data_IF_181833961836
#
_entry.id   IF_181833961836
#
_cell.length_a   1.000
_cell.length_b   1.000
_cell.length_c   1.000
_cell.angle_alpha   90.00
_cell.angle_beta   90.00
_cell.angle_gamma   90.00
#
_symmetry.space_group_name_H-M   'P 1'
#
loop_
_entity.id
_entity.type
_entity.pdbx_description
1 polymer ?
#
# COMPACT_ATOMS: atom_id res chain seq x y z
N UNK A 1 9.29 33.09 63.10
CA UNK A 1 9.87 33.34 61.65
C UNK A 1 10.15 32.45 61.17
N UNK A 2 9.62 32.27 60.70
CA UNK A 2 9.22 30.62 59.29
C UNK A 2 9.71 30.44 59.23
N UNK A 3 10.48 28.95 58.76
CA UNK A 3 10.86 28.68 57.98
C UNK A 3 10.23 27.59 56.66
N UNK A 4 10.58 28.54 55.79
CA UNK A 4 10.16 28.28 54.39
C UNK A 4 10.44 27.04 53.68
N UNK A 5 9.29 25.80 53.65
CA UNK A 5 9.46 24.70 53.48
C UNK A 5 10.14 24.63 51.86
N UNK A 6 11.51 23.73 51.56
CA UNK A 6 11.81 23.87 50.38
C UNK A 6 10.64 22.79 49.46
N UNK A 7 10.79 22.77 48.29
CA UNK A 7 9.83 22.30 47.47
C UNK A 7 10.01 20.92 47.20
N UNK A 8 9.60 19.73 47.44
CA UNK A 8 9.53 18.52 47.61
C UNK A 8 9.96 18.40 45.85
N UNK A 9 10.97 17.90 45.36
CA UNK A 9 11.36 17.08 44.62
C UNK A 9 11.24 15.65 44.26
N UNK A 10 9.54 15.59 44.20
CA UNK A 10 9.24 14.89 43.36
C UNK A 10 9.39 14.24 41.88
N UNK A 11 10.61 13.70 41.48
CA UNK A 11 10.35 13.73 40.07
C UNK A 11 9.94 12.10 40.16
N UNK A 12 8.79 11.63 39.86
CA UNK A 12 8.33 10.47 39.27
C UNK A 12 9.51 9.92 38.15
N UNK A 13 10.41 9.04 38.53
CA UNK A 13 10.80 8.67 37.21
C UNK A 13 9.87 7.61 36.96
N UNK A 14 9.39 7.64 35.85
CA UNK A 14 8.55 7.30 34.61
C UNK A 14 9.29 6.32 34.22
N UNK A 15 9.37 5.23 35.43
CA UNK A 15 9.73 3.47 34.77
C UNK A 15 9.01 3.63 33.30
N UNK A 16 9.96 2.93 32.11
CA UNK A 16 9.68 2.93 30.75
C UNK A 16 9.60 1.48 31.50
N UNK A 17 8.28 0.62 30.86
CA UNK A 17 7.86 -0.56 30.73
C UNK A 17 7.82 -0.52 29.58
N UNK A 18 8.52 -1.53 29.13
CA UNK A 18 8.98 -1.93 27.27
C UNK A 18 7.42 -2.76 27.40
N UNK A 19 7.02 -2.00 26.45
CA UNK A 19 5.50 -2.53 25.76
C UNK A 19 6.01 -4.19 25.38
N UNK A 20 4.69 -5.13 25.53
CA UNK A 20 5.36 -6.16 24.89
C UNK A 20 5.22 -6.22 23.16
N UNK A 21 5.94 -6.62 22.42
CA UNK A 21 6.38 -6.23 20.72
C UNK A 21 4.41 -6.51 20.14
N UNK A 22 4.18 -5.53 19.30
CA UNK A 22 3.24 -6.41 18.44
C UNK A 22 3.15 -7.27 17.55
N UNK A 23 2.20 -7.86 17.12
CA UNK A 23 2.16 -9.53 16.62
C UNK A 23 1.76 -8.79 15.17
N UNK A 24 2.52 -9.39 14.53
CA UNK A 24 2.41 -9.49 12.85
C UNK A 24 1.79 -11.06 12.73
N UNK A 25 0.46 -10.93 12.16
CA UNK A 25 0.50 -12.15 11.16
C UNK A 25 0.49 -11.60 9.54
N UNK A 26 0.83 -12.95 9.02
CA UNK A 26 0.85 -12.26 7.40
C UNK A 26 0.09 -13.67 6.26
N UNK A 27 -0.42 -13.11 5.43
CA UNK A 27 -0.96 -14.28 4.18
C UNK A 27 0.37 -15.00 4.08
N UNK A 28 0.91 -16.03 3.39
CA UNK A 28 2.11 -16.82 3.28
C UNK A 28 2.94 -15.66 2.01
N UNK A 29 1.57 -15.18 1.03
CA UNK A 29 1.89 -14.78 -0.04
C UNK A 29 3.10 -13.42 0.35
N UNK A 30 2.82 -12.68 1.06
CA UNK A 30 3.67 -11.68 1.90
C UNK A 30 4.47 -11.79 2.77
N UNK A 31 4.86 -12.93 3.01
CA UNK A 31 5.85 -13.36 3.81
C UNK A 31 7.02 -12.54 3.28
N UNK A 32 8.05 -12.81 2.98
CA UNK A 32 8.89 -11.72 2.03
C UNK A 32 9.27 -10.01 2.75
N UNK A 33 7.82 -9.48 1.85
CA UNK A 33 7.61 -8.19 2.63
C UNK A 33 7.05 -8.14 4.17
N UNK A 34 6.64 -9.17 4.99
CA UNK A 34 6.23 -9.11 6.41
C UNK A 34 7.78 -9.07 7.09
N UNK A 35 8.02 -10.06 6.61
CA UNK A 35 10.20 -10.12 7.24
C UNK A 35 11.26 -8.82 7.19
N UNK A 36 10.87 -8.07 5.86
CA UNK A 36 11.22 -6.87 6.25
C UNK A 36 10.63 -5.69 6.88
N UNK A 37 9.46 -5.70 6.81
CA UNK A 37 8.92 -4.86 7.86
C UNK A 37 9.19 -5.37 9.30
N UNK A 38 9.34 -6.37 9.70
CA UNK A 38 9.70 -6.74 11.01
C UNK A 38 11.02 -6.52 11.12
N UNK A 39 11.62 -6.54 10.81
CA UNK A 39 13.66 -6.54 10.26
C UNK A 39 13.45 -4.73 10.55
N UNK A 40 12.86 -4.09 10.00
CA UNK A 40 13.10 -2.72 9.59
C UNK A 40 12.23 -2.27 11.13
N UNK A 41 11.52 -2.63 11.71
CA UNK A 41 10.62 -1.85 12.80
C UNK A 41 11.63 -2.29 14.25
N UNK A 42 12.27 -3.10 13.96
CA UNK A 42 13.11 -3.43 14.83
C UNK A 42 14.36 -3.21 14.96
N UNK A 43 15.00 -2.61 14.17
CA UNK A 43 16.36 -1.60 13.81
C UNK A 43 16.80 -0.52 14.83
N UNK A 44 17.57 -0.49 15.76
CA UNK A 44 18.27 0.45 17.06
C UNK A 44 17.96 1.59 16.34
N UNK A 45 18.32 2.06 15.26
CA UNK A 45 18.26 3.26 14.62
C UNK A 45 17.19 4.02 14.50
N UNK A 46 15.74 3.52 14.88
CA UNK A 46 14.47 3.85 14.61
C UNK A 46 14.18 4.03 16.20
N UNK A 47 14.97 3.81 17.20
CA UNK A 47 14.65 4.05 18.60
C UNK A 47 16.13 4.41 19.56
N UNK A 48 15.79 5.66 18.94
CA UNK A 48 16.56 6.32 19.64
C UNK A 48 16.84 6.82 21.59
N UNK A 49 15.60 5.96 22.41
CA UNK A 49 15.95 6.16 23.84
C UNK A 49 16.08 4.90 24.14
N UNK A 50 16.96 3.64 23.61
CA UNK A 50 17.12 2.47 24.04
C UNK A 50 18.53 2.63 24.19
N UNK A 51 19.10 2.18 25.89
CA UNK A 51 20.57 1.92 25.48
C UNK A 51 21.35 0.90 24.92
N UNK A 52 22.47 1.80 24.72
CA UNK A 52 23.57 0.77 23.57
C UNK A 52 23.63 -0.49 24.11
N UNK A 53 23.12 -1.50 22.85
CA UNK A 53 23.44 -2.79 22.97
C UNK A 53 21.98 -3.14 23.95
N UNK A 54 20.69 -2.81 23.93
CA UNK A 54 19.45 -3.44 23.84
C UNK A 54 19.01 -3.72 22.78
N UNK A 55 18.73 -5.07 22.39
CA UNK A 55 17.98 -5.55 20.92
C UNK A 55 16.29 -5.41 21.98
N UNK A 56 15.31 -4.65 20.75
CA UNK A 56 14.33 -4.10 21.03
C UNK A 56 13.81 -5.23 20.01
N UNK A 57 13.18 -6.19 20.33
CA UNK A 57 12.04 -6.98 19.43
C UNK A 57 10.72 -6.01 19.18
N UNK A 58 10.41 -4.87 18.08
CA UNK A 58 9.20 -3.91 18.43
C UNK A 58 8.13 -4.88 17.74
N UNK A 59 8.45 -5.81 16.50
CA UNK A 59 7.13 -6.65 15.91
C UNK A 59 7.48 -8.00 15.89
N UNK A 60 6.69 -9.25 16.09
CA UNK A 60 7.27 -10.40 16.58
C UNK A 60 6.46 -11.41 15.03
N UNK A 61 6.96 -11.66 14.23
CA UNK A 61 6.29 -12.42 13.02
C UNK A 61 5.36 -13.88 13.69
N UNK A 62 4.13 -13.80 13.59
CA UNK A 62 3.62 -15.42 13.44
C UNK A 62 2.88 -15.67 12.38
N UNK A 63 3.01 -17.10 12.43
CA UNK A 63 2.95 -18.06 11.21
C UNK A 63 1.06 -17.84 11.49
N UNK A 64 0.27 -18.19 10.07
CA UNK A 64 -0.74 -18.86 10.60
C UNK A 64 -0.70 -19.99 9.27
N UNK A 65 -1.61 -21.20 9.70
CA UNK A 65 -1.21 -22.51 8.54
C UNK A 65 -2.62 -22.23 7.64
N UNK A 66 -2.60 -22.07 6.57
CA UNK A 66 -3.11 -21.71 5.41
C UNK A 66 -3.61 -22.63 4.92
N UNK A 67 -4.28 -23.99 5.39
CA UNK A 67 -4.42 -25.49 4.65
C UNK A 67 -6.01 -25.14 4.31
N UNK A 68 -6.02 -25.93 3.31
CA UNK A 68 -7.85 -26.93 2.07
C UNK A 68 -8.32 -27.65 2.69
N UNK A 69 -9.54 -27.91 3.19
CA UNK A 69 -9.67 -29.08 3.09
C UNK A 69 -10.09 -29.82 1.51
N UNK A 70 -10.14 -31.09 1.43
CA UNK A 70 -9.92 -31.87 -0.02
C UNK A 70 -11.35 -31.47 -0.81
N UNK A 71 -12.46 -30.42 -0.19
CA UNK A 71 -13.59 -30.02 -0.71
C UNK A 71 -12.80 -29.05 -1.00
N UNK A 72 -11.79 -28.07 -1.38
CA UNK A 72 -11.07 -26.47 -1.78
C UNK A 72 -11.07 -25.78 -0.61
N UNK A 73 -12.64 -25.67 0.36
CA UNK A 73 -12.43 -25.15 1.61
C UNK A 73 -11.72 -24.66 2.70
N UNK A 74 -11.18 -23.08 2.83
CA UNK A 74 -10.18 -23.42 3.91
C UNK A 74 -10.50 -23.84 4.93
N UNK A 75 -8.89 -24.45 5.66
CA UNK A 75 -8.55 -24.96 6.96
C UNK A 75 -7.54 -24.42 7.27
N UNK A 76 -7.96 -23.44 8.63
CA UNK A 76 -6.69 -22.05 8.76
C UNK A 76 -7.09 -22.16 10.69
N UNK A 77 -5.61 -22.22 10.78
CA UNK A 77 -5.16 -22.25 12.17
C UNK A 77 -4.30 -21.62 12.43
N UNK A 78 -4.81 -20.62 13.94
CA UNK A 78 -3.43 -19.56 14.32
C UNK A 78 -3.27 -20.22 15.36
N UNK A 79 -1.45 -20.62 15.47
CA UNK A 79 -1.06 -21.48 16.65
C UNK A 79 -1.04 -20.45 17.40
N UNK A 80 -1.36 -20.92 18.70
CA UNK A 80 -1.01 -19.76 19.79
C UNK A 80 -1.46 -18.73 20.25
N UNK A 81 -2.32 -18.63 19.73
CA UNK A 81 -3.62 -17.58 19.05
C UNK A 81 -3.75 -16.58 20.47
N UNK A 82 -3.90 -17.31 22.00
CA UNK A 82 -4.29 -16.86 23.03
C UNK A 82 -3.29 -16.08 23.14
N UNK A 83 -1.84 -16.64 23.33
CA UNK A 83 -0.66 -15.57 23.61
C UNK A 83 -0.05 -14.81 22.98
N UNK A 84 -0.28 -14.80 21.74
CA UNK A 84 -0.04 -14.06 20.59
C UNK A 84 -0.71 -12.86 19.78
N UNK A 85 -2.08 -12.68 20.92
CA UNK A 85 -3.02 -12.09 20.61
C UNK A 85 -3.92 -11.63 21.51
N UNK A 86 -4.28 -11.95 22.31
CA UNK A 86 -4.89 -11.29 23.56
C UNK A 86 -3.98 -10.24 24.61
N UNK A 87 -4.55 -9.28 24.50
CA UNK A 87 -3.77 -8.02 25.48
C UNK A 87 -2.76 -7.14 24.43
N UNK A 88 -2.69 -7.69 22.76
CA UNK A 88 -1.46 -7.14 22.31
C UNK A 88 -2.04 -6.25 21.27
N UNK A 89 -1.07 -5.45 20.31
CA UNK A 89 -1.86 -4.34 19.50
C UNK A 89 -1.30 -5.80 18.09
N UNK A 90 -1.98 -6.37 17.52
CA UNK A 90 -2.19 -6.75 16.45
C UNK A 90 -2.01 -6.09 15.03
N UNK A 91 -1.11 -7.07 14.36
CA UNK A 91 -0.92 -6.44 12.35
C UNK A 91 -1.15 -7.45 12.16
N UNK A 92 -2.20 -7.09 10.88
CA UNK A 92 -2.31 -8.02 9.85
C UNK A 92 -1.75 -7.77 8.52
N UNK A 93 -0.52 -8.24 7.58
CA UNK A 93 -0.34 -7.82 6.23
C UNK A 93 -1.06 -9.23 5.43
N UNK A 94 -2.13 -8.31 4.54
CA UNK A 94 -2.79 -8.70 3.82
C UNK A 94 -2.47 -8.83 2.55
N UNK A 95 -3.27 -9.51 1.33
CA UNK A 95 -2.57 -9.69 -0.02
C UNK A 95 -4.03 -9.10 -0.88
N UNK A 96 -5.30 -9.68 -0.33
CA UNK A 96 -6.23 -9.85 -1.56
C UNK A 96 -6.32 -9.89 -3.37
N UNK A 97 -5.04 -10.66 -3.44
CA UNK A 97 -5.16 -10.97 -4.74
C UNK A 97 -5.67 -11.81 -5.82
N UNK A 98 -6.57 -12.29 -5.12
CA UNK A 98 -7.93 -13.37 -5.52
C UNK A 98 -9.20 -13.42 -4.80
N UNK A 99 -9.88 -13.89 -5.27
CA UNK A 99 -11.52 -13.94 -4.27
C UNK A 99 -11.09 -15.21 -3.65
N UNK A 100 -10.41 -16.29 -3.70
CA UNK A 100 -10.21 -17.15 -2.91
C UNK A 100 -9.33 -17.01 -1.73
N UNK A 101 -8.55 -15.90 -1.55
CA UNK A 101 -7.37 -14.95 -0.87
C UNK A 101 -8.41 -14.36 -0.29
N UNK A 102 -9.22 -13.60 -0.34
CA UNK A 102 -10.20 -12.44 -0.14
C UNK A 102 -10.89 -13.35 1.30
N UNK A 103 -11.64 -14.67 1.20
CA UNK A 103 -12.05 -15.04 1.79
C UNK A 103 -11.40 -15.61 3.21
N UNK A 104 -10.50 -16.16 2.80
CA UNK A 104 -9.18 -16.50 3.38
C UNK A 104 -9.27 -15.82 4.25
N UNK A 105 -8.64 -14.55 3.98
CA UNK A 105 -8.18 -13.41 4.56
C UNK A 105 -9.38 -12.69 5.71
N UNK A 106 -10.32 -12.52 5.30
CA UNK A 106 -11.99 -12.45 5.88
C UNK A 106 -12.02 -12.87 7.10
N UNK A 107 -11.88 -14.17 6.90
CA UNK A 107 -12.03 -15.22 7.81
C UNK A 107 -10.87 -15.09 9.28
N UNK A 108 -9.83 -14.85 8.76
CA UNK A 108 -8.65 -14.18 10.07
C UNK A 108 -9.00 -13.24 10.38
N UNK A 109 -9.22 -12.31 9.47
CA UNK A 109 -9.58 -10.76 10.21
C UNK A 109 -10.86 -10.79 11.07
N UNK A 110 -11.80 -11.59 11.04
CA UNK A 110 -12.86 -11.61 11.58
C UNK A 110 -12.78 -12.64 12.92
N UNK A 111 -11.27 -13.10 13.12
CA UNK A 111 -11.33 -14.02 14.22
C UNK A 111 -10.51 -13.04 15.01
N UNK A 112 -9.19 -12.62 14.30
CA UNK A 112 -8.26 -12.05 15.41
C UNK A 112 -8.35 -10.82 16.78
N UNK A 113 -9.67 -9.93 16.15
CA UNK A 113 -10.30 -9.24 17.20
C UNK A 113 -11.27 -9.40 18.38
N UNK A 114 -11.95 -10.57 18.07
CA UNK A 114 -12.31 -11.19 19.18
C UNK A 114 -11.52 -12.02 19.92
N UNK A 115 -10.46 -12.55 20.10
CA UNK A 115 -9.46 -12.98 20.60
C UNK A 115 -9.03 -12.45 21.27
N UNK A 116 -9.67 -11.31 21.85
CA UNK A 116 -9.09 -10.01 23.05
C UNK A 116 -7.70 -9.45 22.27
N UNK A 117 -7.69 -8.74 21.24
CA UNK A 117 -6.65 -7.96 20.75
C UNK A 117 -6.44 -6.70 21.51
N UNK A 118 -6.01 -5.91 21.75
CA UNK A 118 -5.61 -4.59 22.36
C UNK A 118 -6.11 -3.76 21.33
N UNK A 119 -5.62 -3.72 20.37
CA UNK A 119 -5.80 -3.09 18.65
C UNK A 119 -5.26 -3.41 17.94
N UNK A 120 -6.42 -3.90 16.27
CA UNK A 120 -5.98 -4.28 15.11
C UNK A 120 -6.17 -3.58 14.16
N UNK A 121 -4.40 -3.50 13.30
CA UNK A 121 -4.38 -3.14 12.37
C UNK A 121 -4.01 -4.02 10.98
N UNK A 122 -5.34 -3.53 10.11
CA UNK A 122 -5.19 -4.30 8.66
C UNK A 122 -4.55 -3.62 7.48
N UNK A 123 -3.57 -3.81 7.57
CA UNK A 123 -2.44 -3.81 6.05
C UNK A 123 -3.38 -4.64 5.05
N UNK A 124 -3.62 -3.75 4.15
CA UNK A 124 -4.30 -4.74 2.71
C UNK A 124 -3.59 -3.30 1.80
N UNK A 125 -1.94 -3.88 1.26
CA UNK A 125 -1.04 -3.01 -0.22
C UNK A 125 -2.33 -2.52 -1.33
N UNK A 126 -2.96 -3.19 -1.48
CA UNK A 126 -3.84 -3.37 -2.81
C UNK A 126 -5.53 -3.85 -2.52
N UNK A 127 -6.11 -2.25 -2.57
CA UNK A 127 -8.05 -2.87 -2.23
C UNK A 127 -8.66 -3.12 -4.31
N UNK A 128 -8.89 -4.36 -3.93
CA UNK A 128 -9.08 -4.89 -5.53
C UNK A 128 -10.27 -4.35 -5.93
N UNK A 129 -10.88 -4.17 -6.60
CA UNK A 129 -12.45 -3.83 -7.29
C UNK A 129 -12.33 -2.11 -7.23
N UNK A 130 -11.48 -1.56 -6.87
CA UNK A 130 -11.76 -0.08 -6.41
C UNK A 130 -11.69 0.81 -8.12
N UNK A 131 -12.06 0.11 -8.89
CA UNK A 131 -12.29 0.23 -10.45
C UNK A 131 -14.05 0.21 -10.58
N UNK A 132 -14.95 -0.35 -9.59
CA UNK A 132 -16.06 -0.32 -9.33
C UNK A 132 -16.49 0.44 -8.54
N UNK A 133 -15.98 1.48 -8.19
CA UNK A 133 -16.80 2.22 -7.11
C UNK A 133 -17.98 2.87 -7.30
N UNK A 134 -18.36 3.10 -8.69
CA UNK A 134 -19.83 4.12 -8.82
C UNK A 134 -20.74 2.83 -9.85
N UNK A 135 -21.64 3.06 -10.21
CA UNK A 135 -22.68 2.31 -10.93
C UNK A 135 -22.89 3.70 -11.90
N UNK A 136 -22.65 3.23 -13.67
CA UNK A 136 -22.66 3.96 -14.58
C UNK A 136 -23.85 3.85 -15.16
N UNK A 137 -24.57 2.96 -15.22
CA UNK A 137 -25.84 2.55 -15.44
C UNK A 137 -26.39 1.63 -14.71
N UNK A 138 -28.02 2.05 -14.85
CA UNK A 138 -28.67 1.25 -13.76
C UNK A 138 -28.48 -0.42 -14.14
N UNK A 139 -28.36 -1.39 -12.58
CA UNK A 139 -28.41 -2.49 -12.32
C UNK A 139 -26.86 -3.04 -12.46
N UNK A 140 -25.89 -1.77 -12.68
CA UNK A 140 -24.51 -2.16 -12.86
C UNK A 140 -24.36 -2.44 -10.70
N UNK A 141 -23.22 -3.43 -10.61
CA UNK A 141 -22.94 -3.47 -8.95
C UNK A 141 -21.56 -2.89 -8.87
N UNK A 142 -21.82 -1.71 -7.82
CA UNK A 142 -20.60 -1.46 -7.44
C UNK A 142 -19.85 -2.17 -6.32
N UNK A 143 -18.70 -3.00 -6.69
CA UNK A 143 -18.14 -4.10 -6.00
C UNK A 143 -17.44 -3.53 -4.79
N UNK A 144 -16.84 -2.46 -4.93
CA UNK A 144 -15.70 -2.04 -3.92
C UNK A 144 -16.76 -1.49 -3.17
N UNK A 145 -18.01 -1.00 -3.23
CA UNK A 145 -18.46 -1.14 -1.55
C UNK A 145 -18.82 -2.24 -0.87
N UNK A 146 -19.47 -3.53 -1.75
CA UNK A 146 -19.49 -4.65 -1.36
C UNK A 146 -17.84 -5.12 -0.30
N UNK A 147 -17.05 -4.76 -1.10
CA UNK A 147 -15.85 -5.01 -0.48
C UNK A 147 -15.65 -4.47 1.13
N UNK A 148 -15.88 -3.10 0.59
CA UNK A 148 -15.87 -1.97 1.99
C UNK A 148 -16.77 -2.38 3.18
N UNK A 149 -18.21 -2.97 2.65
CA UNK A 149 -19.24 -3.62 3.22
C UNK A 149 -18.68 -4.73 4.78
N UNK A 150 -18.04 -5.70 3.71
CA UNK A 150 -17.81 -7.35 3.83
C UNK A 150 -16.08 -6.49 5.20
N UNK A 151 -15.36 -5.29 5.05
CA UNK A 151 -14.28 -5.46 6.09
C UNK A 151 -15.00 -4.48 7.43
N UNK A 152 -16.41 -3.90 6.70
CA UNK A 152 -16.28 -3.09 8.18
C UNK A 152 -16.98 -3.68 9.43
N UNK A 153 -17.55 -5.06 8.47
CA UNK A 153 -18.05 -6.15 9.44
C UNK A 153 -16.92 -6.47 10.89
N UNK A 154 -15.56 -6.38 10.40
CA UNK A 154 -14.39 -6.47 11.42
C UNK A 154 -14.95 -6.11 12.77
N UNK A 155 -14.95 -6.80 13.71
CA UNK A 155 -15.23 -6.94 15.38
C UNK A 155 -14.27 -5.60 15.63
N UNK A 156 -14.69 -5.12 16.75
CA UNK A 156 -14.17 -4.03 17.57
C UNK A 156 -12.62 -4.97 18.23
N UNK A 157 -11.83 -3.89 18.57
CA UNK A 157 -11.39 -4.22 19.63
C UNK A 157 -11.36 -3.88 20.86
N UNK A 158 -10.24 -4.26 22.27
CA UNK A 158 -10.37 -3.45 23.28
C UNK A 158 -10.26 -2.18 23.43
N UNK A 159 -9.82 -1.59 22.33
CA UNK A 159 -9.48 -0.04 22.01
C UNK A 159 -10.86 0.84 21.28
N UNK A 160 -11.52 0.45 20.56
CA UNK A 160 -12.50 0.53 19.55
C UNK A 160 -12.52 -0.38 17.95
N UNK A 161 -12.37 0.44 17.21
CA UNK A 161 -12.49 0.21 16.00
C UNK A 161 -10.83 -0.16 15.22
N UNK A 162 -11.03 -1.14 14.85
CA UNK A 162 -9.59 -1.33 13.91
C UNK A 162 -9.47 -0.51 12.55
N UNK A 163 -8.16 -0.48 12.21
CA UNK A 163 -7.65 0.36 10.97
C UNK A 163 -7.13 -0.28 10.38
N UNK A 164 -7.67 0.08 8.71
CA UNK A 164 -7.39 -0.47 7.71
C UNK A 164 -6.65 0.13 6.91
N UNK A 165 -4.91 -0.43 6.45
CA UNK A 165 -4.18 0.30 6.04
C UNK A 165 -4.12 0.18 4.32
N UNK A 166 -4.31 1.29 3.51
CA UNK A 166 -4.90 1.42 1.85
C UNK A 166 -3.82 2.08 1.20
N UNK A 167 -3.05 1.43 0.01
CA UNK A 167 -2.01 2.00 -0.71
C UNK A 167 -2.88 2.53 -1.85
N UNK A 168 -2.73 4.01 -2.29
CA UNK A 168 -3.18 4.87 -3.53
C UNK A 168 -4.28 4.15 -4.11
N UNK A 169 -5.33 3.90 -3.28
CA UNK A 169 -6.68 3.34 -3.24
C UNK A 169 -7.19 4.04 -4.72
N UNK A 170 -8.02 3.71 -5.60
CA UNK A 170 -8.31 4.40 -6.64
C UNK A 170 -9.25 5.76 -6.80
N UNK A 171 -10.19 5.61 -5.83
CA UNK A 171 -11.07 7.07 -5.58
C UNK A 171 -10.75 7.17 -4.18
N UNK A 172 -10.64 7.93 -3.76
CA UNK A 172 -10.66 8.70 -2.44
C UNK A 172 -12.33 8.67 -1.97
N UNK A 173 -12.94 8.64 -2.47
CA UNK A 173 -14.37 8.80 -2.07
C UNK A 173 -14.60 6.88 -1.47
N UNK A 174 -14.16 6.63 -1.79
CA UNK A 174 -14.66 5.09 -1.40
C UNK A 174 -13.92 4.46 -0.12
N UNK A 175 -13.36 5.81 0.83
CA UNK A 175 -12.95 5.55 2.35
C UNK A 175 -14.48 5.71 3.08
N UNK A 176 -15.71 6.34 2.49
CA UNK A 176 -17.59 7.09 2.78
C UNK A 176 -17.74 5.32 2.50
N UNK A 177 -17.40 4.43 1.99
CA UNK A 177 -18.16 3.30 2.17
C UNK A 177 -17.80 2.29 3.30
N UNK A 178 -17.09 2.52 4.08
CA UNK A 178 -16.49 2.04 5.35
C UNK A 178 -18.05 2.67 6.50
N UNK A 179 -18.06 1.44 7.16
CA UNK A 179 -19.03 1.88 8.54
C UNK A 179 -17.80 2.31 9.44
N UNK A 180 -18.53 2.35 10.95
CA UNK A 180 -17.70 2.95 12.06
C UNK A 180 -17.39 1.80 12.34
N UNK A 181 -17.41 0.98 12.05
CA UNK A 181 -16.38 -0.33 13.20
C UNK A 181 -15.02 -0.19 12.97
N UNK A 182 -14.56 0.41 11.79
CA UNK A 182 -13.30 0.24 11.18
C UNK A 182 -13.09 1.41 10.66
N UNK A 183 -11.58 1.85 10.75
CA UNK A 183 -11.16 3.13 10.26
C UNK A 183 -10.43 2.66 8.86
N UNK A 184 -10.61 3.59 7.94
CA UNK A 184 -9.81 3.42 6.41
C UNK A 184 -8.80 4.52 6.61
N UNK A 185 -7.55 4.17 6.70
CA UNK A 185 -6.14 4.72 6.38
C UNK A 185 -5.80 5.32 5.04
N UNK A 186 -5.97 5.82 3.97
CA UNK A 186 -5.20 5.93 2.91
C UNK A 186 -3.83 6.82 2.76
N UNK A 187 -3.17 5.72 2.26
CA UNK A 187 -1.60 6.12 2.55
C UNK A 187 -1.03 5.96 0.46
N UNK A 188 0.00 6.23 0.92
CA UNK A 188 0.53 6.55 -0.98
C UNK A 188 1.96 5.79 -0.57
N UNK A 189 2.36 5.23 -1.20
CA UNK A 189 3.49 4.89 -2.33
C UNK A 189 4.34 5.94 -3.07
N UNK A 190 3.82 6.75 -3.47
CA UNK A 190 4.67 7.96 -4.20
C UNK A 190 5.72 8.56 -3.52
N UNK A 191 6.31 8.30 -2.16
CA UNK A 191 6.99 8.98 -1.66
C UNK A 191 8.42 7.81 -2.26
N UNK A 192 8.08 6.39 -2.31
CA UNK A 192 9.17 5.62 -2.90
C UNK A 192 9.54 6.11 -4.56
N UNK A 193 8.78 6.51 -5.12
CA UNK A 193 9.03 6.75 -6.41
C UNK A 193 9.83 8.41 -6.45
N UNK A 194 9.26 9.25 -5.48
CA UNK A 194 10.21 10.52 -5.01
C UNK A 194 11.68 10.34 -4.83
N UNK A 195 11.88 9.17 -4.50
CA UNK A 195 13.38 8.92 -3.68
C UNK A 195 14.03 8.63 -4.87
N UNK A 196 13.61 7.75 -5.86
CA UNK A 196 14.22 7.50 -7.31
C UNK A 196 14.45 8.26 -7.92
N UNK A 197 13.20 9.47 -7.97
CA UNK A 197 12.94 10.50 -8.92
C UNK A 197 14.40 11.50 -8.87
N UNK A 198 14.80 11.45 -7.56
CA UNK A 198 15.51 12.74 -6.58
C UNK A 198 16.97 11.92 -7.17
N UNK A 199 17.44 10.79 -7.97
CA UNK A 199 19.00 10.11 -8.06
C UNK A 199 19.15 10.46 -9.35
N UNK A 200 18.23 10.72 -10.37
CA UNK A 200 18.37 11.15 -11.77
C UNK A 200 18.47 12.38 -12.17
N UNK A 201 19.49 12.38 -12.55
CA UNK A 201 19.89 13.69 -13.37
C UNK A 201 19.46 14.48 -14.34
N UNK A 202 18.05 13.71 -14.50
CA UNK A 202 17.55 14.02 -16.10
C UNK A 202 16.32 15.64 -16.01
N UNK A 203 16.01 16.01 -17.41
CA UNK A 203 15.13 17.17 -17.13
C UNK A 203 14.13 16.25 -17.29
N UNK A 204 13.12 16.33 -15.66
CA UNK A 204 12.44 15.50 -15.59
C UNK A 204 11.04 16.32 -15.86
N UNK A 205 9.59 15.30 -16.79
CA UNK A 205 8.18 15.91 -16.24
C UNK A 205 7.31 15.12 -16.10
N UNK A 206 6.48 15.07 -15.22
CA UNK A 206 5.29 13.85 -15.00
C UNK A 206 4.30 13.99 -15.85
N UNK A 207 4.09 13.24 -16.24
CA UNK A 207 3.08 12.60 -16.95
C UNK A 207 1.40 12.04 -16.58
N UNK A 208 0.20 12.36 -17.10
CA UNK A 208 -0.66 11.29 -16.15
C UNK A 208 -1.44 11.24 -17.53
N UNK A 209 -1.49 9.81 -17.59
CA UNK A 209 -2.11 9.04 -19.22
C UNK A 209 -4.17 9.67 -18.73
N UNK A 210 -4.35 10.49 -17.89
CA UNK A 210 -6.22 10.83 -17.86
C UNK A 210 -6.11 12.20 -16.80
N UNK A 211 -7.36 12.65 -17.03
CA UNK A 211 -7.57 13.87 -15.76
C UNK A 211 -7.43 12.77 -15.00
N UNK A 212 -8.33 11.39 -14.34
CA UNK A 212 -8.26 11.11 -12.97
C UNK A 212 -7.21 10.81 -12.53
N UNK A 213 -5.94 10.26 -12.99
CA UNK A 213 -4.54 10.27 -12.65
C UNK A 213 -4.04 11.61 -12.02
N UNK A 214 -4.66 12.37 -13.09
CA UNK A 214 -3.92 14.17 -13.04
C UNK A 214 -4.78 14.46 -11.19
N UNK A 215 -6.07 14.58 -11.03
CA UNK A 215 -6.36 14.49 -9.82
C UNK A 215 -6.26 14.23 -8.59
N UNK A 216 -6.02 12.97 -8.88
CA UNK A 216 -5.32 11.77 -7.93
C UNK A 216 -3.73 12.14 -7.69
N UNK A 217 -2.95 12.50 -8.22
CA UNK A 217 -1.83 12.41 -8.20
C UNK A 217 -1.06 14.01 -8.11
N UNK A 218 -1.43 15.29 -9.14
CA UNK A 218 -0.60 16.27 -9.20
C UNK A 218 -0.10 17.04 -8.17
N UNK A 219 -0.79 17.08 -7.06
CA UNK A 219 -0.45 17.93 -6.07
C UNK A 219 1.13 17.71 -5.41
N UNK A 220 1.21 15.82 -5.88
CA UNK A 220 2.48 15.34 -5.01
C UNK A 220 3.87 15.65 -5.56
N UNK A 221 3.37 15.97 -7.36
CA UNK A 221 4.75 16.49 -8.19
C UNK A 221 4.32 17.47 -8.40
N UNK A 222 4.44 18.78 -7.51
CA UNK A 222 4.33 20.46 -7.88
C UNK A 222 5.79 20.77 -8.05
N UNK A 223 6.83 20.16 -7.73
CA UNK A 223 8.33 20.48 -8.34
C UNK A 223 8.77 19.93 -9.50
N UNK A 224 8.12 19.84 -10.06
CA UNK A 224 8.10 18.95 -11.80
C UNK A 224 7.25 19.52 -13.22
N UNK A 225 7.49 19.66 -13.83
CA UNK A 225 6.43 20.45 -15.10
C UNK A 225 5.58 19.03 -15.13
N UNK A 226 3.95 19.30 -15.25
CA UNK A 226 2.97 18.09 -15.48
C UNK A 226 2.78 18.39 -17.08
N UNK A 227 2.40 16.96 -17.36
CA UNK A 227 1.97 16.70 -18.40
C UNK A 227 0.63 15.85 -18.38
N UNK A 228 -0.60 16.66 -19.33
CA UNK A 228 -1.65 15.46 -18.73
C UNK A 228 -2.13 15.08 -20.37
N UNK A 229 -2.45 13.94 -20.41
CA UNK A 229 -3.19 13.36 -21.58
C UNK A 229 -4.56 13.15 -21.59
N UNK A 230 -5.50 12.84 -22.27
CA UNK A 230 -6.69 12.36 -22.29
C UNK A 230 -6.85 11.41 -23.60
N UNK A 231 -8.18 10.76 -23.04
CA UNK A 231 -8.38 9.73 -24.07
C UNK A 231 -9.40 9.56 -25.40
N UNK A 232 -8.92 9.65 -26.33
CA UNK A 232 -9.94 10.07 -27.49
C UNK A 232 -10.74 8.91 -27.34
N UNK A 233 -11.54 8.80 -28.12
CA UNK A 233 -12.67 8.09 -28.57
C UNK A 233 -12.95 7.47 -30.35
N UNK A 234 -12.49 7.11 -30.95
CA UNK A 234 -12.92 7.50 -32.88
C UNK A 234 -13.42 6.25 -32.86
N UNK A 235 -14.62 5.73 -33.11
CA UNK A 235 -15.12 4.49 -33.06
C UNK A 235 -14.87 3.65 -32.24
N UNK A 236 -14.31 2.40 -32.89
CA UNK A 236 -13.56 1.24 -32.62
C UNK A 236 -12.47 1.38 -31.83
N UNK A 237 -11.57 2.62 -32.15
CA UNK A 237 -10.33 2.82 -31.83
C UNK A 237 -9.98 4.04 -30.73
N UNK A 238 -9.25 3.32 -29.71
CA UNK A 238 -8.85 4.00 -29.08
C UNK A 238 -7.58 4.77 -28.61
N UNK A 239 -7.01 5.90 -28.68
CA UNK A 239 -5.80 6.64 -28.68
C UNK A 239 -5.70 7.66 -27.31
N UNK A 240 -4.53 7.73 -27.69
CA UNK A 240 -3.95 8.87 -26.07
C UNK A 240 -3.81 10.11 -27.12
N UNK A 241 -3.87 11.50 -26.47
CA UNK A 241 -3.10 12.57 -26.78
C UNK A 241 -2.70 13.44 -25.59
N UNK A 242 -1.51 14.61 -26.20
CA UNK A 242 -1.03 14.98 -25.10
C UNK A 242 -1.89 16.48 -25.12
N UNK A 243 -2.94 16.49 -24.25
CA UNK A 243 -3.89 17.92 -23.71
C UNK A 243 -3.21 18.63 -23.43
N UNK A 244 -2.52 19.25 -22.17
CA UNK A 244 -1.50 20.44 -21.44
C UNK A 244 -0.05 19.72 -21.29
N UNK A 245 0.65 20.86 -21.26
CA UNK A 245 2.16 20.83 -20.75
C UNK A 245 2.74 20.02 -22.10
N UNK A 246 4.48 20.21 -22.26
CA UNK A 246 5.48 20.10 -23.51
C UNK A 246 6.18 18.78 -23.00
N UNK A 247 5.93 17.88 -23.35
CA UNK A 247 7.08 16.78 -23.24
C UNK A 247 8.32 16.67 -24.29
N UNK A 248 8.52 17.70 -25.13
CA UNK A 248 9.59 17.82 -25.57
C UNK A 248 11.17 17.97 -24.91
N UNK A 249 12.01 17.25 -25.20
CA UNK A 249 13.31 17.05 -24.92
C UNK A 249 13.53 16.59 -23.52
N UNK A 250 12.20 15.98 -22.84
CA UNK A 250 12.00 15.69 -21.57
C UNK A 250 12.19 14.05 -20.79
N UNK A 251 12.50 13.91 -20.19
CA UNK A 251 12.54 12.61 -19.32
C UNK A 251 11.43 12.36 -18.51
N UNK A 252 10.06 11.64 -19.41
CA UNK A 252 8.80 11.53 -18.92
C UNK A 252 8.35 10.56 -18.28
N UNK A 253 7.86 10.49 -17.60
CA UNK A 253 7.57 9.71 -16.00
C UNK A 253 5.95 9.69 -15.94
N UNK A 254 5.50 8.65 -16.79
CA UNK A 254 3.78 8.67 -16.54
C UNK A 254 3.45 8.05 -15.09
N UNK A 255 2.63 8.44 -14.60
CA UNK A 255 1.94 7.94 -12.99
C UNK A 255 0.69 7.68 -13.11
N UNK A 256 0.36 6.49 -12.67
CA UNK A 256 -0.82 5.87 -12.17
C UNK A 256 -0.79 5.11 -10.97
N UNK A 257 -2.30 5.08 -10.47
CA UNK A 257 -1.95 4.49 -9.30
C UNK A 257 -2.39 2.42 -9.86
N UNK A 258 -2.84 2.06 -10.94
CA UNK A 258 -2.69 0.67 -11.78
C UNK A 258 -2.82 0.29 -12.81
N UNK A 259 -2.42 -0.83 -12.82
CA UNK A 259 -2.03 -1.06 -14.67
C UNK A 259 -2.57 -2.58 -14.62
N UNK A 260 -3.75 -2.50 -15.52
CA UNK A 260 -4.39 -3.81 -15.73
C UNK A 260 -3.69 -4.78 -16.96
N UNK A 261 -4.39 -3.78 -18.46
CA UNK A 261 -4.03 -4.48 -19.44
C UNK A 261 -2.23 -4.03 -20.09
N UNK A 262 -2.54 -2.53 -19.69
CA UNK A 262 -0.95 -1.82 -20.18
C UNK A 262 -1.20 -1.22 -21.29
N UNK A 263 -2.68 -0.94 -21.64
CA UNK A 263 -3.11 -0.67 -23.22
C UNK A 263 -3.05 0.84 -23.09
N UNK A 264 -3.68 1.75 -21.76
CA UNK A 264 -3.14 3.21 -21.76
C UNK A 264 -2.50 3.85 -21.58
N UNK A 265 -1.12 2.94 -20.87
CA UNK A 265 -0.09 3.73 -20.24
C UNK A 265 0.99 3.38 -21.58
N UNK A 266 0.62 2.71 -22.85
CA UNK A 266 1.84 2.01 -23.92
C UNK A 266 0.98 3.00 -24.75
N UNK A 267 0.09 3.25 -24.98
CA UNK A 267 -0.21 4.48 -25.75
C UNK A 267 -0.39 5.75 -25.78
N UNK A 268 0.11 6.02 -24.21
CA UNK A 268 0.23 7.38 -23.69
C UNK A 268 1.87 7.59 -23.66
N UNK A 269 2.62 6.46 -23.51
CA UNK A 269 3.69 6.36 -24.25
C UNK A 269 4.74 6.70 -25.70
N UNK A 270 2.83 6.66 -26.50
CA UNK A 270 3.37 6.60 -27.86
C UNK A 270 3.31 7.96 -28.18
N UNK A 271 2.03 8.50 -27.50
CA UNK A 271 1.93 9.63 -27.61
C UNK A 271 2.54 11.05 -27.15
N UNK A 272 3.08 10.74 -26.18
CA UNK A 272 4.13 11.18 -25.65
C UNK A 272 5.58 11.26 -26.10
N UNK A 273 5.80 10.23 -26.86
CA UNK A 273 7.25 9.88 -27.83
C UNK A 273 7.10 10.58 -28.85
N UNK A 274 5.40 10.81 -29.64
CA UNK A 274 5.68 11.33 -31.10
C UNK A 274 5.66 12.64 -30.21
N UNK A 275 5.06 13.30 -29.05
CA UNK A 275 5.22 15.02 -29.09
C UNK A 275 6.80 15.10 -28.55
N UNK A 276 8.00 14.36 -28.63
CA UNK A 276 9.56 14.97 -28.86
C UNK A 276 10.15 14.55 -27.05
N UNK A 277 9.16 13.72 -26.27
CA UNK A 277 10.12 13.01 -24.90
C UNK A 277 11.14 12.17 -25.65
N UNK A 278 11.90 12.43 -24.60
CA UNK A 278 13.82 11.77 -24.86
C UNK A 278 13.47 10.35 -24.73
N UNK A 279 12.97 10.71 -23.41
CA UNK A 279 13.22 9.07 -22.52
C UNK A 279 12.01 9.37 -21.82
N UNK A 280 11.03 8.02 -21.53
CA UNK A 280 9.63 7.68 -21.51
C UNK A 280 10.29 6.30 -19.85
N UNK A 281 9.53 6.67 -18.70
CA UNK A 281 9.22 5.82 -17.40
C UNK A 281 8.20 5.97 -17.51
N UNK A 282 7.91 4.96 -16.14
CA UNK A 282 6.31 4.49 -15.93
C UNK A 282 6.89 4.38 -14.04
N UNK A 283 5.73 4.82 -13.71
CA UNK A 283 5.22 4.54 -12.47
C UNK A 283 3.63 3.70 -11.69
N UNK A 284 3.65 2.65 -11.44
CA UNK A 284 1.83 2.39 -10.73
C UNK A 284 2.23 1.80 -9.29
N UNK A 285 1.25 2.19 -8.71
CA UNK A 285 1.27 1.36 -7.14
C UNK A 285 1.01 0.11 -7.10
N UNK A 286 0.10 -0.42 -8.06
CA UNK A 286 -0.44 -1.74 -8.70
C UNK A 286 -0.45 -2.33 -9.77
N UNK A 287 0.51 -3.23 -9.91
CA UNK A 287 1.07 -3.94 -11.08
C UNK A 287 0.01 -4.89 -11.12
N UNK A 288 -1.18 -5.14 -11.37
CA UNK A 288 -2.18 -5.80 -11.11
C UNK A 288 -1.86 -7.26 -12.73
N UNK A 289 -1.54 -6.46 -13.75
CA UNK A 289 -0.90 -7.42 -14.80
C UNK A 289 -2.08 -9.04 -14.94
N UNK A 290 -2.99 -9.06 -15.42
CA UNK A 290 -3.62 -10.16 -15.27
C UNK A 290 -3.28 -10.85 -16.65
N UNK A 291 -3.25 -12.34 -16.67
CA UNK A 291 -3.10 -13.26 -17.63
C UNK A 291 -1.25 -12.71 -17.91
N UNK A 292 -0.94 -12.43 -17.33
CA UNK A 292 1.36 -11.83 -17.70
C UNK A 292 1.02 -10.38 -18.46
N UNK A 293 0.02 -9.86 -18.44
CA UNK A 293 -0.31 -8.93 -19.49
C UNK A 293 0.76 -7.85 -19.42
N UNK A 294 1.96 -7.59 -18.69
CA UNK A 294 3.26 -7.20 -18.48
C UNK A 294 4.31 -7.26 -19.55
N UNK A 295 4.29 -8.76 -20.12
CA UNK A 295 4.95 -8.86 -21.05
C UNK A 295 5.12 -8.10 -22.15
N UNK A 296 3.95 -7.24 -22.49
CA UNK A 296 3.59 -6.31 -23.77
C UNK A 296 4.77 -4.87 -23.58
N UNK A 297 5.59 -4.85 -21.98
CA UNK A 297 6.12 -3.40 -21.65
C UNK A 297 7.74 -4.31 -22.45
N UNK A 298 7.87 -5.35 -22.27
CA UNK A 298 9.29 -5.80 -22.43
C UNK A 298 9.31 -5.83 -24.31
N UNK A 299 8.33 -5.84 -25.17
CA UNK A 299 8.54 -6.18 -26.37
C UNK A 299 7.72 -5.03 -27.04
N UNK A 300 7.31 -3.47 -26.27
CA UNK A 300 6.81 -2.71 -26.96
C UNK A 300 7.71 -1.83 -27.85
N UNK A 301 6.91 -1.26 -28.58
CA UNK A 301 7.78 -0.27 -29.79
C UNK A 301 7.98 1.03 -29.64
N UNK A 302 7.66 1.35 -28.16
CA UNK A 302 8.24 2.67 -27.58
C UNK A 302 9.12 1.77 -26.34
N UNK A 303 10.17 1.75 -26.08
CA UNK A 303 11.27 1.44 -24.85
C UNK A 303 10.88 2.36 -23.70
N UNK A 304 9.81 1.88 -22.39
CA UNK A 304 10.20 2.61 -21.16
C UNK A 304 12.07 2.25 -20.93
N UNK A 305 12.41 3.15 -20.35
CA UNK A 305 13.67 3.19 -19.63
C UNK A 305 13.65 2.46 -17.86
N UNK A 306 12.41 2.97 -17.66
CA UNK A 306 12.40 2.03 -16.35
C UNK A 306 10.83 2.34 -16.03
N UNK A 307 10.52 0.95 -15.47
CA UNK A 307 8.82 1.20 -14.97
C UNK A 307 8.69 0.40 -13.44
N UNK A 308 8.62 1.41 -12.93
CA UNK A 308 8.63 1.50 -11.20
C UNK A 308 7.26 0.64 -10.67
N UNK A 309 7.36 -0.43 -10.16
CA UNK A 309 6.18 -0.94 -9.66
C UNK A 309 6.35 -1.24 -7.84
N UNK A 310 5.40 -1.56 -7.21
CA UNK A 310 5.87 -2.00 -5.63
C UNK A 310 5.25 -3.24 -5.79
N UNK A 311 5.52 -4.04 -4.29
CA UNK A 311 5.58 -5.19 -3.56
C UNK A 311 3.94 -5.29 -3.28
N UNK A 312 3.10 -4.42 -3.73
CA UNK A 312 1.99 -3.93 -2.94
C UNK A 312 1.19 -5.46 -3.59
N UNK A 313 1.23 -6.20 -4.35
CA UNK A 313 0.68 -7.33 -5.08
C UNK A 313 2.35 -8.76 -5.01
N UNK A 314 1.33 -9.93 -4.57
CA UNK A 314 2.90 -10.98 -4.45
C UNK A 314 3.77 -11.13 -5.77
N UNK A 315 3.10 -11.20 -7.21
CA UNK A 315 3.21 -11.50 -8.09
C UNK A 315 4.24 -10.13 -8.70
N UNK A 316 4.52 -8.88 -8.40
CA UNK A 316 5.04 -7.94 -8.37
C UNK A 316 6.86 -8.94 -8.20
N UNK A 317 7.16 -9.16 -7.28
CA UNK A 317 8.40 -9.52 -7.03
C UNK A 317 9.50 -10.19 -8.62
N UNK A 318 8.61 -11.60 -9.37
CA UNK A 318 8.62 -11.91 -10.22
C UNK A 318 8.52 -10.94 -11.25
N UNK A 319 7.93 -10.07 -11.85
CA UNK A 319 7.80 -9.01 -12.32
C UNK A 319 8.74 -8.25 -12.62
N UNK A 320 9.24 -8.18 -11.35
CA UNK A 320 10.48 -6.42 -11.32
C UNK A 320 12.40 -7.85 -11.75
N UNK A 321 11.77 -8.41 -12.11
CA UNK A 321 13.41 -9.57 -12.66
C UNK A 321 13.48 -9.86 -14.23
N UNK A 322 12.31 -9.25 -14.82
CA UNK A 322 11.99 -8.69 -16.28
C UNK A 322 12.37 -7.22 -16.59
N UNK A 323 13.28 -7.05 -17.32
CA UNK A 323 13.70 -5.44 -17.71
C UNK A 323 12.14 -5.34 -18.09
N UNK A 324 11.31 -4.11 -18.57
CA UNK A 324 12.18 -2.93 -18.02
C UNK A 324 11.67 -2.85 -16.47
N UNK A 325 11.37 -3.84 -15.67
CA UNK A 325 10.69 -3.25 -14.44
C UNK A 325 11.70 -3.01 -13.60
N UNK A 326 11.44 -2.06 -12.41
CA UNK A 326 12.39 -2.26 -11.29
C UNK A 326 11.17 -2.00 -9.72
N UNK A 327 11.52 -2.88 -8.63
CA UNK A 327 10.65 -2.90 -7.77
C UNK A 327 10.83 -1.69 -6.60
N UNK A 328 9.80 -0.78 -6.28
CA UNK A 328 9.89 -0.42 -4.61
C UNK A 328 9.37 -1.38 -4.09
N UNK A 329 9.92 -1.87 -2.64
CA UNK A 329 9.08 -1.80 -1.64
C UNK A 329 8.65 -1.07 -1.06
N UNK A 330 7.22 -1.37 -0.81
CA UNK A 330 6.29 -0.84 0.59
C UNK A 330 6.90 -0.92 1.66
N UNK A 331 8.37 -1.47 1.92
CA UNK A 331 8.39 -1.57 3.57
C UNK A 331 8.78 -0.65 3.95
N UNK A 332 9.36 0.11 3.28
CA UNK A 332 9.47 1.58 4.27
C UNK A 332 8.75 2.60 4.72
N UNK A 333 7.58 2.46 3.71
CA UNK A 333 6.13 3.47 3.78
C UNK A 333 5.19 2.82 5.09
N UNK A 334 5.35 1.40 5.18
CA UNK A 334 4.21 0.99 6.13
C UNK A 334 4.82 0.54 7.13
N UNK A 335 6.33 0.35 7.15
CA UNK A 335 7.15 0.67 8.54
C UNK A 335 7.09 2.17 9.16
N UNK A 336 7.40 2.83 8.48
CA UNK A 336 7.34 4.25 8.92
C UNK A 336 5.72 4.98 9.23
N UNK A 337 4.74 4.12 8.75
CA UNK A 337 3.41 4.01 9.05
C UNK A 337 2.70 3.37 10.82
N UNK A 338 3.14 2.44 10.82
CA UNK A 338 3.24 1.43 12.13
C UNK A 338 4.17 2.50 13.45
N UNK A 339 5.02 2.84 12.90
CA UNK A 339 6.37 3.84 13.59
C UNK A 339 5.69 4.61 14.03
N UNK A 340 5.29 5.36 13.51
CA UNK A 340 4.43 6.91 13.65
C UNK A 340 3.20 6.52 13.99
N UNK A 341 2.42 5.98 14.12
CA UNK A 341 0.79 5.80 14.38
C UNK A 341 1.03 4.88 15.71
N UNK A 342 1.47 3.68 15.74
CA UNK A 342 0.98 2.41 16.22
C UNK A 342 2.53 2.29 17.39
N UNK A 343 3.49 2.09 16.70
CA UNK A 343 4.72 1.51 17.95
C UNK A 343 5.50 3.09 18.33
N UNK A 344 5.29 3.83 18.24
CA UNK A 344 5.98 5.09 18.63
C UNK A 344 5.51 6.08 19.61
N UNK A 345 4.14 5.78 19.56
CA UNK A 345 3.03 6.70 20.90
C UNK A 345 2.98 5.99 21.84
N UNK A 346 3.36 6.34 22.96
CA UNK A 346 3.80 6.50 24.42
C UNK A 346 3.23 7.17 25.36
#
# INVERSE_FOLDING_TARGET
MEDLASPVEGFHKQYYVPRPPATLYYHESMKPLAQSIAERCSQPSVWPKVAEGQFVQCVKMVHIDWDKFPDGWPNLNIQNLKQDCAGKDVIFLGSFHSPEVVFEELSVLYKIPRSLARSFTFILPYFPTGTMEREDTEGQIATAKTLATLLSAIPLTARGPSQIVIFDIHALQERFYFGDNVIPRLESAIPLLMRELKKLNDNLSIAFPDEGAFKRFHTMFTAFPNITCIKIRNGNTRSVKVKEGDPKDHHVVIIDDLVMTGGTLIQCAKALKAAGASKISAYVTHAVFPKQSWKKFTECDVPFEKFYITDSLPHSTEIAKEAPFELLSLCDVISDTLLGFDLLQT
#
